data_IF_848938239759
#
_entry.id   IF_848938239759
#
_cell.length_a   1.000
_cell.length_b   1.000
_cell.length_c   1.000
_cell.angle_alpha   90.00
_cell.angle_beta   90.00
_cell.angle_gamma   90.00
#
_symmetry.space_group_name_H-M   'P 1'
#
loop_
_entity.id
_entity.type
_entity.pdbx_description
1 polymer ?
#
# COMPACT_ATOMS: atom_id res chain seq x y z
N UNK A 1 31.76 8.35 14.02
CA UNK A 1 30.43 7.13 13.87
C UNK A 1 29.65 7.12 14.48
N UNK A 2 28.04 7.72 15.08
CA UNK A 2 27.00 7.39 16.23
C UNK A 2 26.34 6.19 15.90
N UNK A 3 26.69 5.74 16.59
CA UNK A 3 25.73 4.26 16.91
C UNK A 3 24.57 4.12 17.52
N UNK A 4 23.25 4.00 17.27
CA UNK A 4 22.26 4.33 17.48
C UNK A 4 22.07 2.94 18.37
N UNK A 5 21.67 3.28 19.54
CA UNK A 5 20.92 2.01 19.93
C UNK A 5 18.82 1.63 19.95
N UNK A 6 18.08 0.63 19.93
CA UNK A 6 17.68 0.69 20.14
C UNK A 6 17.38 -0.76 21.11
N UNK A 7 16.12 0.12 22.33
CA UNK A 7 15.98 -0.49 23.40
C UNK A 7 14.85 -1.70 23.52
N UNK A 8 15.18 -2.90 23.60
CA UNK A 8 13.96 -3.93 22.64
C UNK A 8 13.92 -4.88 23.71
N UNK A 9 14.11 -4.63 25.31
CA UNK A 9 13.80 -5.13 26.09
C UNK A 9 12.37 -5.96 26.24
N UNK A 10 12.17 -7.36 26.36
CA UNK A 10 11.36 -7.92 26.13
C UNK A 10 10.76 -7.61 25.02
N UNK A 11 11.22 -7.82 24.06
CA UNK A 11 10.57 -7.99 22.77
C UNK A 11 11.18 -8.84 21.72
N UNK A 12 10.58 -9.40 20.70
CA UNK A 12 11.28 -9.95 19.68
C UNK A 12 11.52 -9.46 18.63
N UNK A 13 12.65 -9.28 18.09
CA UNK A 13 13.04 -8.50 16.88
C UNK A 13 13.05 -9.70 15.58
N UNK A 14 12.33 -9.48 14.76
CA UNK A 14 12.35 -9.81 13.27
C UNK A 14 12.82 -9.25 12.43
N UNK A 15 13.47 -9.92 11.08
CA UNK A 15 13.25 -8.92 9.75
C UNK A 15 11.44 -8.20 9.22
N UNK A 16 11.77 -6.77 9.11
CA UNK A 16 10.42 -6.57 7.94
C UNK A 16 9.51 -7.53 7.75
N UNK A 17 8.49 -7.68 7.42
CA UNK A 17 8.01 -8.37 6.39
C UNK A 17 7.87 -7.89 4.83
N UNK A 18 8.08 -8.68 4.30
CA UNK A 18 8.02 -8.70 2.58
C UNK A 18 6.54 -8.71 2.12
N UNK A 19 6.40 -7.72 1.47
CA UNK A 19 4.81 -7.65 0.48
C UNK A 19 5.18 -7.73 -0.91
N UNK A 20 5.20 -8.85 -1.59
CA UNK A 20 4.86 -9.07 -3.01
C UNK A 20 4.20 -8.80 -4.09
N UNK A 21 3.06 -8.62 -3.69
CA UNK A 21 1.63 -8.33 -4.29
C UNK A 21 0.97 -7.22 -3.68
N UNK A 22 1.06 -6.22 -4.05
CA UNK A 22 0.29 -4.84 -4.01
C UNK A 22 -0.08 -3.86 -5.54
N UNK A 23 -1.10 -3.26 -5.59
CA UNK A 23 -2.07 -2.59 -6.25
C UNK A 23 -1.86 -1.41 -5.83
N UNK A 24 -0.43 -0.78 -5.70
CA UNK A 24 -0.46 0.99 -5.28
C UNK A 24 -1.39 1.97 -5.67
N UNK A 25 -1.70 2.12 -6.92
CA UNK A 25 -2.56 2.71 -8.04
C UNK A 25 -3.88 2.93 -7.02
N UNK A 26 -4.31 1.60 -6.61
CA UNK A 26 -5.46 1.38 -6.07
C UNK A 26 -5.92 2.27 -4.58
N UNK A 27 -4.67 2.82 -3.97
CA UNK A 27 -5.25 2.83 -2.68
C UNK A 27 -5.98 4.26 -2.77
N UNK A 28 -5.74 5.26 -3.58
CA UNK A 28 -6.82 6.38 -3.54
C UNK A 28 -8.42 6.09 -3.36
N UNK A 29 -8.74 4.67 -4.01
CA UNK A 29 -10.38 4.24 -4.43
C UNK A 29 -10.59 2.84 -3.37
N UNK A 30 -9.89 2.62 -2.09
CA UNK A 30 -9.92 1.57 -1.29
C UNK A 30 -11.47 1.71 -0.76
N UNK A 31 -11.89 3.13 -0.44
CA UNK A 31 -13.20 2.56 0.14
C UNK A 31 -14.34 3.22 -0.53
N UNK A 32 -14.25 3.27 -2.13
CA UNK A 32 -15.43 3.64 -3.02
C UNK A 32 -16.77 3.12 -2.42
N UNK A 33 -18.35 3.68 -2.33
CA UNK A 33 -18.95 2.69 -1.88
C UNK A 33 -19.65 2.00 -2.77
N UNK A 34 -19.36 2.24 -4.16
CA UNK A 34 -19.72 1.42 -5.48
C UNK A 34 -18.88 0.22 -5.41
N UNK A 35 -18.05 -0.35 -4.88
CA UNK A 35 -17.09 -1.27 -4.86
C UNK A 35 -17.34 -1.87 -3.61
N UNK A 36 -17.94 -1.28 -2.23
CA UNK A 36 -18.04 -2.48 -1.51
C UNK A 36 -19.00 -3.54 -1.35
N UNK A 37 -18.78 -4.67 -1.21
CA UNK A 37 -19.58 -5.65 -1.17
C UNK A 37 -20.04 -6.58 -1.97
N UNK A 38 -18.90 -5.61 -3.83
CA UNK A 38 -19.48 -6.49 -4.82
C UNK A 38 -18.18 -7.28 -5.02
N UNK A 39 -19.05 -8.71 -5.49
CA UNK A 39 -18.07 -9.51 -6.30
C UNK A 39 -16.66 -9.11 -7.34
N UNK A 40 -16.00 -9.51 -7.37
CA UNK A 40 -14.98 -9.08 -8.57
C UNK A 40 -15.12 -8.50 -9.65
N UNK A 41 -16.26 -8.83 -10.35
CA UNK A 41 -16.40 -8.10 -11.75
C UNK A 41 -17.21 -7.01 -11.52
N UNK A 42 -18.18 -7.19 -10.43
CA UNK A 42 -18.84 -5.78 -10.10
C UNK A 42 -18.03 -4.48 -9.44
N UNK A 43 -17.17 -5.22 -8.80
CA UNK A 43 -15.82 -4.23 -8.22
C UNK A 43 -14.83 -3.76 -9.32
N UNK A 44 -14.44 -4.32 -10.24
CA UNK A 44 -13.71 -4.07 -11.49
C UNK A 44 -14.83 -3.17 -12.29
N UNK A 45 -15.84 -3.26 -12.55
CA UNK A 45 -16.77 -2.16 -13.06
C UNK A 45 -17.06 -1.38 -12.51
N UNK A 46 -17.50 -0.64 -11.17
CA UNK A 46 -17.46 0.57 -10.51
C UNK A 46 -15.82 0.78 -10.30
N UNK A 47 -14.44 0.29 -10.60
CA UNK A 47 -13.52 1.06 -10.14
C UNK A 47 -13.15 1.33 -11.52
N UNK A 48 -12.86 0.56 -12.90
CA UNK A 48 -12.30 0.88 -13.78
C UNK A 48 -12.85 2.32 -14.30
N UNK A 49 -14.03 3.01 -14.07
CA UNK A 49 -14.00 4.24 -15.07
C UNK A 49 -13.21 5.17 -13.99
N UNK A 50 -13.17 5.14 -12.86
CA UNK A 50 -12.48 6.00 -11.65
C UNK A 50 -11.07 5.61 -12.27
N UNK A 51 -10.42 4.66 -12.17
CA UNK A 51 -8.66 4.57 -12.55
C UNK A 51 -8.74 4.96 -13.87
N UNK A 52 -9.38 5.23 -14.90
CA UNK A 52 -9.24 5.17 -16.49
C UNK A 52 -9.05 7.06 -16.03
N UNK A 53 -9.13 7.78 -15.35
CA UNK A 53 -9.45 9.19 -14.69
C UNK A 53 -7.97 9.66 -14.23
N UNK A 54 -7.46 8.64 -13.84
CA UNK A 54 -6.18 8.69 -13.06
C UNK A 54 -5.18 9.54 -14.02
N UNK A 55 -4.63 10.34 -13.64
CA UNK A 55 -3.33 11.29 -13.80
C UNK A 55 -2.05 10.76 -13.30
N UNK A 56 -0.80 11.61 -13.63
CA UNK A 56 0.21 11.26 -13.44
C UNK A 56 0.14 11.34 -11.55
N UNK A 57 -0.32 13.01 -11.47
CA UNK A 57 -0.81 12.62 -9.77
C UNK A 57 -1.51 11.92 -9.13
N UNK A 58 -2.64 11.41 -9.31
CA UNK A 58 -3.03 10.69 -8.57
C UNK A 58 -2.52 9.04 -8.59
N UNK A 59 -1.74 9.15 -9.46
CA UNK A 59 -0.89 7.74 -9.47
C UNK A 59 0.40 7.67 -8.08
N UNK A 60 0.86 9.33 -7.84
CA UNK A 60 1.94 9.09 -7.14
C UNK A 60 1.58 9.61 -5.94
N UNK A 61 0.49 10.19 -5.65
CA UNK A 61 -0.23 9.83 -4.33
C UNK A 61 -0.99 8.94 -4.05
N UNK A 62 -1.34 8.39 -4.85
CA UNK A 62 -1.95 6.87 -4.72
C UNK A 62 -0.80 5.90 -3.94
N UNK A 63 0.26 5.89 -4.75
CA UNK A 63 1.41 5.31 -4.49
C UNK A 63 2.04 5.72 -3.00
N UNK A 64 2.04 6.76 -2.38
CA UNK A 64 2.79 7.28 -1.36
C UNK A 64 1.99 7.03 -0.28
N UNK A 65 0.96 7.33 -0.49
CA UNK A 65 0.02 6.73 0.78
C UNK A 65 0.13 5.21 0.71
N UNK A 66 0.22 4.43 0.12
CA UNK A 66 0.31 2.56 -0.19
C UNK A 66 1.92 2.10 0.27
N UNK A 67 2.70 3.08 -0.02
CA UNK A 67 3.76 2.83 0.79
C UNK A 67 3.94 3.04 1.78
N UNK A 68 3.67 4.51 2.23
CA UNK A 68 3.93 4.94 3.90
C UNK A 68 2.68 3.90 4.60
N UNK A 69 1.73 3.23 3.96
CA UNK A 69 1.39 2.33 5.16
C UNK A 69 1.76 1.08 5.00
N UNK A 70 2.61 0.82 4.02
CA UNK A 70 3.19 -0.54 4.11
C UNK A 70 4.73 -0.50 4.96
N UNK A 71 5.02 0.60 5.21
CA UNK A 71 6.81 0.91 5.80
C UNK A 71 5.56 0.98 7.14
N UNK A 72 4.51 1.62 7.96
CA UNK A 72 4.05 2.00 8.93
C UNK A 72 3.70 0.68 9.77
N UNK A 73 3.41 -0.49 8.98
CA UNK A 73 2.85 -1.92 8.88
C UNK A 73 4.33 -2.91 9.35
N UNK A 74 5.30 -2.19 9.19
CA UNK A 74 6.30 -2.98 8.92
C UNK A 74 6.88 -3.57 8.08
N UNK A 75 6.27 -3.58 7.15
CA UNK A 75 6.20 -4.31 5.57
C UNK A 75 7.27 -3.90 5.02
N UNK A 76 8.21 -4.65 4.47
CA UNK A 76 9.81 -4.30 3.75
C UNK A 76 9.67 -4.13 2.14
N UNK A 77 9.35 -3.58 1.62
CA UNK A 77 9.14 -3.66 -0.06
C UNK A 77 10.40 -3.41 -0.95
N UNK A 78 11.52 -4.81 -1.11
CA UNK A 78 12.13 -4.47 -2.02
C UNK A 78 12.11 -4.49 -3.54
N UNK A 79 11.48 -3.16 -4.02
CA UNK A 79 11.17 -3.55 -5.73
C UNK A 79 12.68 -4.04 -6.34
N UNK A 80 12.76 -5.03 -6.70
CA UNK A 80 13.16 -5.39 -7.98
C UNK A 80 13.20 -4.60 -9.18
N UNK A 81 13.89 -4.29 -9.76
CA UNK A 81 14.48 -3.22 -10.93
C UNK A 81 14.01 -4.51 -12.38
#
# INVERSE_FOLDING_TARGET
MLFRSIAARGCVVTPGLVNTHHHLFQTLTRAVPGGQDALLFGWLQALYPIWARFGPEEMFVSAQVGLAELALSGCWHRGRK
#
